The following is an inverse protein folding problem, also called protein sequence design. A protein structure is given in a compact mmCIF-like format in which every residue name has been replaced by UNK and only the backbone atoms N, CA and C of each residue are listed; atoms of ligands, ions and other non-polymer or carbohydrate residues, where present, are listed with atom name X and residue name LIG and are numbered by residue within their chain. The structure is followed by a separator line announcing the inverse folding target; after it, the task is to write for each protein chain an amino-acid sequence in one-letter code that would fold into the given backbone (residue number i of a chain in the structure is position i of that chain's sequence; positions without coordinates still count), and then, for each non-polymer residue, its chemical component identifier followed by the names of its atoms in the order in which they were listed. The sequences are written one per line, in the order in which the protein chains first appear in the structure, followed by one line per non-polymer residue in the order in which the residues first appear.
data_IF_664135872961
#
_entry.id   IF_664135872961
#
_cell.length_a   1.000
_cell.length_b   1.000
_cell.length_c   1.000
_cell.angle_alpha   90.00
_cell.angle_beta   90.00
_cell.angle_gamma   90.00
#
_symmetry.space_group_name_H-M   'P 1'
#
loop_
_entity.id
_entity.type
_entity.pdbx_description
1 polymer ?
#
# COMPACT_ATOMS: atom_id res chain seq x y z
N UNK A 1 -41.84 -0.19 28.37
CA UNK A 1 -40.52 -0.03 27.60
C UNK A 1 -40.81 0.33 26.80
N UNK A 2 -40.25 1.80 26.24
CA UNK A 2 -40.37 2.71 25.32
C UNK A 2 -39.54 2.36 23.85
N UNK A 3 -40.18 2.05 23.12
CA UNK A 3 -39.80 2.00 21.50
C UNK A 3 -37.89 2.34 21.69
N UNK A 4 -38.27 3.46 21.76
CA UNK A 4 -36.74 4.17 21.45
C UNK A 4 -35.52 3.19 23.01
N UNK A 5 -36.58 3.13 23.95
CA UNK A 5 -35.57 2.35 24.92
C UNK A 5 -34.45 0.87 24.14
N UNK A 6 -35.76 0.30 23.64
CA UNK A 6 -35.66 -0.89 22.80
C UNK A 6 -34.77 -1.17 21.31
N UNK A 7 -34.67 -0.09 20.76
CA UNK A 7 -33.61 0.20 20.01
C UNK A 7 -32.38 0.69 20.38
N UNK A 8 -31.63 1.48 21.48
CA UNK A 8 -30.94 2.09 22.42
C UNK A 8 -29.90 0.35 23.00
N UNK A 9 -31.30 -0.70 23.17
CA UNK A 9 -30.63 -1.77 24.05
C UNK A 9 -30.21 -3.23 23.06
N UNK A 10 -31.18 -2.90 21.65
CA UNK A 10 -30.45 -3.58 20.60
C UNK A 10 -29.00 -3.44 20.32
N UNK A 11 -29.27 -1.83 19.73
CA UNK A 11 -27.93 -1.39 19.65
C UNK A 11 -26.75 -1.47 20.21
N UNK A 12 -27.19 -2.03 21.82
CA UNK A 12 -25.82 -2.01 22.61
C UNK A 12 -25.45 -3.34 22.47
N UNK A 13 -26.38 -4.58 22.47
CA UNK A 13 -25.98 -5.57 22.59
C UNK A 13 -24.96 -5.87 20.56
N UNK A 14 -25.37 -5.36 19.40
CA UNK A 14 -24.92 -5.47 18.54
C UNK A 14 -23.53 -4.72 18.32
N UNK A 15 -23.34 -3.41 19.41
CA UNK A 15 -21.88 -3.46 19.21
C UNK A 15 -21.02 -4.20 20.26
N UNK A 16 -21.62 -4.79 21.26
CA UNK A 16 -20.56 -5.86 22.14
C UNK A 16 -20.43 -6.98 21.43
N UNK A 17 -21.33 -7.60 20.37
CA UNK A 17 -20.71 -9.02 19.97
C UNK A 17 -19.51 -8.51 18.66
N UNK A 18 -19.62 -7.45 17.69
CA UNK A 18 -19.10 -6.69 16.66
C UNK A 18 -17.58 -6.08 17.72
N UNK A 19 -17.73 -5.45 18.90
CA UNK A 19 -16.61 -5.44 19.61
C UNK A 19 -15.82 -6.44 20.03
N UNK A 20 -16.48 -7.43 20.50
CA UNK A 20 -15.61 -9.09 21.02
C UNK A 20 -15.12 -9.60 19.52
N UNK A 21 -15.66 -9.58 18.86
CA UNK A 21 -15.21 -10.01 17.17
C UNK A 21 -14.01 -9.20 16.64
N UNK A 22 -13.90 -7.72 16.82
CA UNK A 22 -12.82 -7.35 16.50
C UNK A 22 -11.18 -7.50 17.60
N UNK A 23 -11.59 -7.65 19.09
CA UNK A 23 -11.00 -7.46 19.99
C UNK A 23 -10.34 -8.99 19.92
N UNK A 24 -10.62 -10.35 19.59
CA UNK A 24 -10.78 -11.73 18.69
C UNK A 24 -9.72 -11.53 17.85
N UNK A 25 -9.87 -11.17 16.97
CA UNK A 25 -9.61 -10.87 15.68
C UNK A 25 -8.47 -9.94 15.39
N UNK A 26 -8.27 -8.96 16.57
CA UNK A 26 -7.30 -8.03 16.74
C UNK A 26 -7.20 -7.45 15.13
N UNK A 27 -8.07 -6.99 14.81
CA UNK A 27 -9.09 -6.62 14.00
C UNK A 27 -8.81 -4.69 14.14
N UNK A 28 -8.37 -4.04 13.38
CA UNK A 28 -8.06 -2.17 13.59
C UNK A 28 -9.36 -1.73 13.54
N UNK A 29 -9.20 -0.81 14.18
CA UNK A 29 -11.06 -0.56 14.48
C UNK A 29 -11.41 0.60 13.70
N UNK A 30 -10.17 1.26 12.91
CA UNK A 30 -10.34 1.55 11.12
C UNK A 30 -11.27 0.66 10.30
N UNK A 31 -11.80 -0.63 10.40
CA UNK A 31 -11.89 -1.06 9.87
C UNK A 31 -13.54 -1.27 9.73
N UNK A 32 -14.08 -0.73 10.70
CA UNK A 32 -15.15 -0.11 11.08
C UNK A 32 -15.67 1.01 10.79
N UNK A 33 -14.97 2.07 9.90
CA UNK A 33 -15.01 3.26 8.95
C UNK A 33 -15.29 2.28 7.65
N UNK A 34 -15.01 1.36 6.84
CA UNK A 34 -14.95 0.85 5.99
C UNK A 34 -16.50 0.98 5.44
N UNK A 35 -16.54 1.38 3.60
CA UNK A 35 -17.51 1.84 3.23
C UNK A 35 -18.94 0.52 3.37
N UNK A 36 -18.29 -0.49 3.41
CA UNK A 36 -18.84 -2.22 3.39
C UNK A 36 -19.25 -2.30 4.68
N UNK A 37 -18.85 -1.87 5.57
CA UNK A 37 -19.08 -2.54 7.29
C UNK A 37 -20.68 -2.05 7.51
N UNK A 38 -21.56 -0.02 7.12
CA UNK A 38 -23.18 -0.22 7.13
C UNK A 38 -23.55 -0.91 6.58
N UNK A 39 -23.33 -1.65 5.13
CA UNK A 39 -24.39 -2.74 4.34
C UNK A 39 -24.39 -4.13 4.63
N UNK A 40 -22.97 -4.59 5.30
CA UNK A 40 -22.94 -5.65 6.23
C UNK A 40 -24.05 -5.83 7.00
N UNK A 41 -24.03 -5.03 8.09
CA UNK A 41 -24.46 -4.89 9.43
C UNK A 41 -26.08 -5.16 8.57
N UNK A 42 -26.54 -4.11 7.62
CA UNK A 42 -27.95 -4.06 7.47
C UNK A 42 -28.27 -5.46 6.62
N UNK A 43 -27.74 -6.03 5.75
CA UNK A 43 -28.20 -7.16 5.58
C UNK A 43 -27.94 -8.62 6.50
N UNK A 44 -27.47 -8.54 7.64
CA UNK A 44 -27.44 -9.14 8.52
C UNK A 44 -28.84 -8.60 9.39
N UNK A 45 -28.93 -7.52 9.36
CA UNK A 45 -30.45 -7.47 10.02
C UNK A 45 -31.35 -7.70 9.16
N UNK A 46 -31.10 -7.34 7.76
CA UNK A 46 -32.22 -8.16 6.65
C UNK A 46 -32.75 -9.50 7.02
N UNK A 47 -31.35 -10.50 6.97
CA UNK A 47 -31.73 -11.70 6.84
C UNK A 47 -32.47 -12.08 7.82
N UNK A 48 -32.50 -11.98 8.86
CA UNK A 48 -33.36 -12.13 10.62
C UNK A 48 -32.64 -13.31 11.07
N UNK A 49 -33.13 -13.83 12.05
CA UNK A 49 -32.84 -15.13 12.88
C UNK A 49 -33.09 -16.04 11.83
N UNK A 50 -31.76 -17.38 11.75
CA UNK A 50 -31.80 -18.13 11.16
C UNK A 50 -31.09 -18.68 10.21
N UNK A 51 -30.30 -17.64 9.57
CA UNK A 51 -29.64 -17.51 8.47
C UNK A 51 -27.96 -17.66 9.13
N UNK A 52 -27.51 -18.71 9.01
CA UNK A 52 -26.12 -18.83 9.19
C UNK A 52 -25.31 -18.11 8.57
N UNK A 53 -23.94 -17.43 9.73
CA UNK A 53 -23.18 -16.97 9.04
C UNK A 53 -22.10 -17.44 7.79
N UNK A 54 -21.84 -16.79 6.58
CA UNK A 54 -20.79 -17.66 5.76
C UNK A 54 -19.53 -18.30 6.86
N UNK A 55 -19.52 -19.53 5.88
CA UNK A 55 -18.24 -19.72 6.44
C UNK A 55 -16.85 -19.66 5.61
N UNK A 56 -15.58 -19.85 6.87
CA UNK A 56 -14.15 -19.26 6.07
C UNK A 56 -14.22 -19.92 4.54
N UNK A 57 -14.82 -21.12 4.06
CA UNK A 57 -14.39 -21.91 3.12
C UNK A 57 -15.19 -20.81 2.02
N UNK A 58 -16.16 -20.63 1.90
CA UNK A 58 -17.38 -19.97 1.40
C UNK A 58 -16.92 -18.33 1.23
N UNK A 59 -16.20 -17.64 2.08
CA UNK A 59 -15.56 -16.28 1.93
C UNK A 59 -14.15 -16.53 0.91
N UNK A 60 -13.50 -17.73 1.11
CA UNK A 60 -12.56 -17.56 0.84
C UNK A 60 -12.41 -18.77 -1.08
N UNK A 61 -13.67 -18.92 -1.15
CA UNK A 61 -14.02 -19.78 -2.60
C UNK A 61 -14.54 -18.93 -3.16
N UNK A 62 -16.37 -19.65 -3.09
CA UNK A 62 -17.46 -19.23 -3.76
C UNK A 62 -17.88 -17.85 -3.86
N UNK A 63 -17.39 -17.14 -2.54
CA UNK A 63 -18.32 -15.76 -2.47
C UNK A 63 -16.74 -14.75 -3.37
N UNK A 64 -15.13 -15.28 -2.75
CA UNK A 64 -14.12 -14.50 -3.52
C UNK A 64 -14.44 -14.70 -4.81
N UNK A 65 -14.54 -15.46 -5.60
CA UNK A 65 -14.99 -15.95 -6.86
C UNK A 65 -15.61 -14.95 -8.11
N UNK A 66 -17.02 -14.42 -6.83
CA UNK A 66 -18.42 -14.01 -7.53
C UNK A 66 -17.35 -12.27 -7.78
N UNK A 67 -16.76 -11.76 -6.38
CA UNK A 67 -16.44 -10.53 -6.57
C UNK A 67 -14.91 -10.40 -7.44
N UNK A 68 -14.19 -11.50 -7.71
CA UNK A 68 -13.21 -11.64 -8.64
C UNK A 68 -13.72 -11.48 -9.90
N UNK A 69 -14.60 -12.02 -10.06
CA UNK A 69 -16.03 -12.11 -11.64
C UNK A 69 -16.32 -10.53 -11.78
N UNK A 70 -17.05 -10.07 -10.83
CA UNK A 70 -17.31 -8.52 -10.60
C UNK A 70 -16.34 -7.35 -10.89
N UNK A 71 -15.57 -8.01 -10.19
CA UNK A 71 -14.00 -6.96 -10.97
C UNK A 71 -13.52 -6.99 -12.07
N UNK A 72 -13.60 -8.10 -12.62
CA UNK A 72 -12.72 -8.34 -14.07
C UNK A 72 -14.13 -7.96 -15.52
N UNK A 73 -15.54 -8.05 -14.89
CA UNK A 73 -16.11 -7.17 -15.74
C UNK A 73 -16.07 -5.50 -15.40
N UNK A 74 -15.74 -5.36 -14.45
CA UNK A 74 -15.46 -3.84 -14.30
C UNK A 74 -14.21 -3.18 -14.75
N UNK A 75 -13.21 -4.14 -15.22
CA UNK A 75 -12.00 -3.94 -16.28
C UNK A 75 -12.19 -4.31 -16.99
N UNK A 76 -12.60 -5.23 -17.66
CA UNK A 76 -13.34 -5.13 -18.77
C UNK A 76 -13.86 -3.20 -19.49
N UNK A 77 -15.17 -2.67 -18.77
CA UNK A 77 -15.29 -1.73 -19.31
C UNK A 77 -14.43 -0.16 -19.22
N UNK A 78 -13.24 -0.79 -18.04
CA UNK A 78 -12.15 0.13 -18.15
C UNK A 78 -11.55 -0.13 -19.74
N UNK A 79 -11.03 -0.76 -19.86
CA UNK A 79 -10.09 -1.36 -21.13
C UNK A 79 -11.06 -0.75 -22.45
N UNK A 80 -12.33 -0.60 -22.76
CA UNK A 80 -13.03 -0.34 -23.48
C UNK A 80 -12.12 1.20 -24.47
N UNK A 81 -11.56 2.30 -23.32
CA UNK A 81 -10.68 3.29 -23.75
C UNK A 81 -9.72 3.35 -24.19
N UNK A 82 -9.13 2.14 -24.05
CA UNK A 82 -7.91 2.07 -24.23
C UNK A 82 -7.04 1.86 -25.81
N UNK A 83 -8.23 1.75 -26.73
CA UNK A 83 -8.16 2.15 -28.10
C UNK A 83 -8.11 3.42 -28.52
N UNK A 84 -8.31 4.05 -27.72
CA UNK A 84 -8.70 5.75 -27.97
C UNK A 84 -7.54 6.92 -27.05
N UNK A 85 -6.98 6.22 -25.83
CA UNK A 85 -6.57 7.06 -25.17
C UNK A 85 -5.20 6.48 -24.86
N UNK A 86 -5.35 5.42 -25.02
CA UNK A 86 -3.81 4.23 -24.68
C UNK A 86 -3.48 4.89 -22.89
N UNK A 87 -2.55 3.81 -22.98
CA UNK A 87 -2.05 3.56 -21.42
C UNK A 87 -0.59 3.85 -20.69
N UNK A 88 -0.58 3.91 -19.66
CA UNK A 88 0.89 3.65 -19.04
C UNK A 88 1.03 2.72 -18.49
N UNK A 89 1.82 1.52 -19.02
CA UNK A 89 1.96 0.73 -17.83
C UNK A 89 3.24 0.83 -17.08
N UNK A 90 2.99 0.32 -15.77
CA UNK A 90 3.89 0.39 -14.57
C UNK A 90 4.36 -1.10 -14.45
N UNK A 91 5.58 -1.23 -14.15
CA UNK A 91 6.35 -2.21 -13.36
C UNK A 91 7.08 -1.82 -11.98
N UNK A 92 6.39 -2.32 -10.59
CA UNK A 92 6.86 -2.24 -9.45
C UNK A 92 7.44 -3.62 -9.05
N UNK A 93 8.56 -3.60 -9.07
CA UNK A 93 9.22 -4.82 -7.81
C UNK A 93 9.68 -4.70 -6.77
N UNK A 94 9.26 -5.82 -5.73
CA UNK A 94 9.05 -5.82 -4.50
C UNK A 94 9.71 -6.99 -3.87
N UNK A 95 10.92 -7.45 -2.93
CA UNK A 95 11.39 -8.20 -2.30
C UNK A 95 11.32 -7.88 -0.97
N UNK A 96 10.35 -9.20 -0.54
CA UNK A 96 10.66 -9.78 1.07
C UNK A 96 11.47 -10.34 1.53
N UNK A 97 12.31 -9.11 2.27
CA UNK A 97 13.87 -9.80 3.06
C UNK A 97 13.71 -11.06 3.97
N UNK A 98 12.50 -10.96 4.29
CA UNK A 98 12.25 -12.42 5.00
C UNK A 98 12.16 -13.40 5.06
N UNK A 99 10.79 -13.51 4.19
CA UNK A 99 10.91 -14.96 2.93
C UNK A 99 11.39 -14.95 1.63
N UNK A 100 12.05 -14.22 1.58
CA UNK A 100 13.13 -14.13 0.10
C UNK A 100 12.42 -14.63 -0.80
N UNK A 101 11.03 -13.92 -1.01
CA UNK A 101 10.01 -13.97 -1.97
C UNK A 101 10.06 -12.49 -2.75
N UNK A 102 10.34 -12.70 -4.05
CA UNK A 102 10.42 -11.71 -5.33
C UNK A 102 8.87 -11.89 -6.18
N UNK A 103 8.46 -10.51 -5.80
CA UNK A 103 7.72 -10.31 -6.79
C UNK A 103 7.67 -9.37 -7.80
N UNK A 104 7.00 -9.08 -9.07
CA UNK A 104 7.21 -7.82 -10.00
C UNK A 104 5.18 -7.95 -9.92
N UNK A 105 5.03 -6.38 -9.73
CA UNK A 105 3.76 -6.20 -10.22
C UNK A 105 3.20 -4.98 -11.24
N UNK A 106 2.40 -5.43 -11.74
CA UNK A 106 2.10 -4.37 -13.51
C UNK A 106 0.64 -4.36 -13.28
N UNK A 107 0.90 -2.74 -13.63
CA UNK A 107 -0.48 -1.81 -13.69
C UNK A 107 -0.38 -0.66 -14.48
N UNK A 108 -1.83 -0.73 -14.98
CA UNK A 108 -2.00 0.06 -15.95
C UNK A 108 -2.77 1.21 -15.60
N UNK A 109 -2.15 2.16 -16.17
CA UNK A 109 -3.13 3.92 -15.71
C UNK A 109 -3.20 4.16 -17.26
N UNK A 110 -5.21 5.10 -16.96
CA UNK A 110 -5.32 5.73 -17.86
C UNK A 110 -6.08 6.88 -17.47
N UNK A 111 -6.98 7.66 -17.98
CA UNK A 111 -7.53 8.58 -17.34
C UNK A 111 -8.71 8.30 -16.56
N UNK A 112 -8.79 6.98 -16.89
CA UNK A 112 -9.54 6.73 -15.10
C UNK A 112 -9.81 6.19 -14.52
N UNK A 113 -8.43 5.83 -13.98
CA UNK A 113 -7.51 5.29 -12.55
C UNK A 113 -6.70 4.74 -13.22
N UNK A 114 -5.95 3.87 -11.99
CA UNK A 114 -5.45 2.89 -12.09
C UNK A 114 -5.60 1.05 -12.15
N UNK A 115 -5.35 0.25 -13.09
CA UNK A 115 -6.11 -1.15 -12.90
C UNK A 115 -4.64 -1.98 -12.01
N UNK A 116 -4.47 -2.80 -11.24
CA UNK A 116 -3.74 -3.90 -11.10
C UNK A 116 -3.66 -5.12 -12.45
N UNK A 117 -2.85 -5.55 -13.26
CA UNK A 117 -2.97 -6.19 -13.87
C UNK A 117 -2.84 -7.87 -13.87
N UNK A 118 -1.11 -7.73 -12.95
CA UNK A 118 -1.12 -9.26 -12.84
C UNK A 118 0.61 -8.52 -11.41
N UNK A 119 0.73 -9.64 -10.80
CA UNK A 119 1.77 -9.91 -9.95
C UNK A 119 2.82 -11.26 -10.56
N UNK A 120 3.89 -11.34 -10.69
CA UNK A 120 4.97 -12.39 -11.23
C UNK A 120 5.48 -12.58 -9.58
N UNK A 121 5.61 -14.13 -9.64
CA UNK A 121 6.67 -14.78 -8.43
C UNK A 121 7.81 -14.70 -9.19
N UNK A 122 8.75 -14.21 -8.85
CA UNK A 122 10.24 -14.05 -10.11
C UNK A 122 11.15 -14.42 -9.04
N UNK A 123 10.66 -15.24 -7.58
CA UNK A 123 11.27 -15.88 -6.87
C UNK A 123 12.74 -16.90 -7.13
N UNK A 124 14.03 -16.69 -6.75
CA UNK A 124 14.70 -17.95 -7.31
C UNK A 124 15.45 -17.52 -8.78
N UNK A 125 14.71 -16.58 -9.54
CA UNK A 125 15.13 -16.44 -10.29
C UNK A 125 16.15 -15.38 -10.93
N UNK A 126 17.11 -15.49 -11.50
CA UNK A 126 18.59 -14.58 -11.94
C UNK A 126 17.53 -13.32 -12.67
N UNK A 127 17.33 -12.06 -11.74
CA UNK A 127 17.00 -11.10 -12.42
C UNK A 127 17.57 -10.12 -13.09
N UNK A 128 18.46 -10.92 -14.58
CA UNK A 128 19.59 -10.03 -15.28
C UNK A 128 18.03 -9.30 -16.19
N UNK A 129 19.33 -8.25 -17.35
CA UNK A 129 19.10 -7.70 -18.19
C UNK A 129 17.64 -8.47 -19.36
N UNK A 130 18.21 -9.47 -19.53
CA UNK A 130 17.49 -10.65 -20.55
C UNK A 130 16.03 -10.74 -19.50
N UNK A 131 15.84 -11.25 -19.16
CA UNK A 131 15.10 -11.73 -18.15
C UNK A 131 13.90 -10.65 -18.03
N UNK A 132 14.28 -9.61 -17.80
CA UNK A 132 13.25 -8.53 -17.60
C UNK A 132 12.75 -7.58 -19.40
N UNK A 133 13.68 -7.87 -20.14
CA UNK A 133 13.40 -7.71 -21.90
C UNK A 133 12.17 -8.17 -21.68
N UNK A 134 12.39 -10.10 -21.39
CA UNK A 134 11.40 -10.94 -22.04
C UNK A 134 9.98 -10.90 -21.56
N UNK A 135 10.18 -10.59 -20.26
CA UNK A 135 9.11 -10.40 -19.14
C UNK A 135 8.64 -8.98 -19.65
N UNK A 136 8.75 -7.78 -19.65
CA UNK A 136 8.41 -6.71 -20.34
C UNK A 136 7.42 -6.85 -21.94
N UNK A 137 8.38 -7.60 -22.50
CA UNK A 137 7.99 -7.68 -24.38
C UNK A 137 6.54 -8.56 -23.62
N UNK A 138 6.66 -9.64 -22.66
CA UNK A 138 5.11 -9.84 -22.80
C UNK A 138 4.30 -9.88 -21.98
N UNK A 139 4.58 -8.97 -20.97
CA UNK A 139 3.14 -8.05 -20.36
C UNK A 139 2.59 -7.12 -21.78
N UNK A 140 3.66 -6.45 -22.64
CA UNK A 140 2.92 -5.62 -23.13
C UNK A 140 2.71 -6.07 -24.46
N UNK A 141 2.46 -7.59 -24.44
CA UNK A 141 1.55 -8.23 -25.42
C UNK A 141 0.32 -8.72 -25.09
N UNK A 142 0.81 -9.56 -23.59
CA UNK A 142 -0.22 -9.72 -22.76
C UNK A 142 -1.73 -8.37 -22.43
N UNK A 143 -1.16 -6.93 -22.91
CA UNK A 143 -2.09 -6.01 -23.10
C UNK A 143 -2.34 -5.00 -24.39
N UNK A 144 -1.78 -6.04 -25.11
CA UNK A 144 -1.86 -5.57 -26.88
C UNK A 144 -1.16 -4.49 -26.95
N UNK A 145 0.30 -4.75 -27.94
CA UNK A 145 1.18 -3.20 -27.80
C UNK A 145 0.63 -1.79 -28.13
N UNK A 146 -0.09 -2.34 -29.47
CA UNK A 146 -1.07 -0.71 -30.24
C UNK A 146 -1.67 0.08 -28.93
N UNK A 147 -2.09 -0.44 -27.51
CA UNK A 147 -2.57 0.49 -26.34
C UNK A 147 -1.28 0.99 -25.37
N UNK A 148 -0.37 0.63 -25.56
CA UNK A 148 0.75 0.87 -24.82
C UNK A 148 1.37 2.01 -25.13
N UNK A 149 1.53 3.34 -24.70
CA UNK A 149 1.80 4.73 -25.17
C UNK A 149 3.27 4.80 -24.04
N UNK A 150 3.28 4.55 -22.69
CA UNK A 150 4.15 4.64 -22.05
C UNK A 150 4.56 2.98 -21.25
N UNK A 151 5.70 2.75 -20.75
CA UNK A 151 6.17 2.22 -19.76
C UNK A 151 7.45 2.45 -18.72
N UNK A 152 6.28 2.56 -17.52
CA UNK A 152 7.47 3.18 -16.46
C UNK A 152 8.06 1.91 -15.50
N UNK A 153 9.40 1.84 -15.58
CA UNK A 153 10.03 0.82 -14.47
C UNK A 153 11.00 1.40 -13.60
N UNK A 154 11.56 0.35 -12.71
CA UNK A 154 12.07 1.03 -11.37
C UNK A 154 13.65 1.15 -12.08
N UNK A 155 14.13 1.81 -11.44
CA UNK A 155 15.76 2.56 -11.86
C UNK A 155 17.01 1.15 -11.88
N UNK A 156 16.61 0.33 -11.66
CA UNK A 156 17.82 -0.49 -11.42
C UNK A 156 18.28 -0.73 -12.52
N UNK A 157 19.73 -1.35 -13.07
CA UNK A 157 20.37 -1.17 -14.42
C UNK A 157 19.73 -2.21 -15.29
N UNK A 158 19.60 -3.11 -14.55
CA UNK A 158 18.90 -4.22 -15.46
C UNK A 158 17.67 -4.00 -16.02
N UNK A 159 16.59 -2.88 -15.10
CA UNK A 159 15.34 -2.32 -15.85
C UNK A 159 15.82 -1.30 -16.90
N UNK A 160 16.74 -0.23 -16.82
CA UNK A 160 17.33 0.59 -17.54
C UNK A 160 17.39 -0.24 -18.80
N UNK A 161 18.38 -1.24 -18.92
CA UNK A 161 18.61 -1.97 -19.92
C UNK A 161 17.64 -2.23 -20.90
N UNK A 162 16.34 -2.80 -20.32
CA UNK A 162 15.19 -3.47 -20.18
C UNK A 162 14.02 -2.51 -21.44
N UNK A 163 13.73 -1.23 -20.91
CA UNK A 163 13.02 0.11 -21.35
C UNK A 163 13.95 0.20 -22.48
N UNK A 164 15.56 0.65 -22.13
CA UNK A 164 15.63 1.08 -23.68
C UNK A 164 15.73 -0.26 -25.21
N UNK A 165 15.42 -1.16 -24.60
CA UNK A 165 15.38 -2.33 -25.45
C UNK A 165 14.15 -2.19 -25.74
N UNK A 166 13.12 -2.05 -25.46
CA UNK A 166 11.74 -2.24 -25.44
C UNK A 166 11.48 -1.04 -26.60
N UNK A 167 11.94 0.03 -26.31
CA UNK A 167 11.87 1.62 -27.10
C UNK A 167 12.68 1.24 -28.64
N UNK A 168 13.80 0.61 -28.50
CA UNK A 168 14.13 -0.04 -29.75
C UNK A 168 13.37 -1.06 -30.60
N UNK A 169 12.44 -1.71 -30.05
CA UNK A 169 12.05 -2.89 -30.68
C UNK A 169 10.21 -2.41 -31.41
N UNK A 170 9.90 -1.38 -29.99
CA UNK A 170 8.33 -0.72 -30.14
C UNK A 170 8.38 0.74 -30.39
N UNK A 171 8.83 1.24 -31.61
CA UNK A 171 9.21 2.39 -31.85
C UNK A 171 7.55 3.51 -31.76
N UNK A 172 6.70 3.39 -31.27
CA UNK A 172 5.55 3.98 -30.58
C UNK A 172 6.07 4.28 -29.08
N UNK A 173 6.63 3.33 -28.62
CA UNK A 173 6.70 2.70 -27.12
C UNK A 173 7.88 3.74 -26.27
N UNK A 174 6.98 4.82 -25.62
CA UNK A 174 8.20 5.25 -24.66
C UNK A 174 8.59 4.97 -23.24
N UNK A 175 9.77 4.56 -23.08
CA UNK A 175 10.38 3.95 -22.31
C UNK A 175 10.77 5.07 -20.76
N UNK A 176 10.09 5.30 -19.34
CA UNK A 176 10.55 6.52 -18.84
C UNK A 176 11.05 5.93 -17.25
N UNK A 177 11.70 6.62 -16.53
CA UNK A 177 11.94 5.99 -15.33
C UNK A 177 11.36 6.04 -14.39
N UNK A 178 11.14 5.32 -12.88
CA UNK A 178 9.78 5.34 -11.88
C UNK A 178 10.51 7.18 -11.12
N UNK A 179 9.89 7.97 -11.12
CA UNK A 179 9.71 9.27 -10.37
C UNK A 179 9.81 9.01 -8.60
N UNK A 180 9.32 8.06 -7.97
CA UNK A 180 9.58 7.65 -7.11
C UNK A 180 10.46 7.39 -6.51
N UNK A 181 10.98 6.23 -7.13
CA UNK A 181 12.62 5.95 -7.14
C UNK A 181 13.73 6.45 -7.26
N UNK A 182 13.02 7.75 -8.14
CA UNK A 182 14.55 8.64 -8.64
C UNK A 182 14.12 9.47 -7.93
N UNK A 183 13.11 10.24 -6.68
CA UNK A 183 13.04 10.90 -5.82
C UNK A 183 14.00 10.04 -4.00
N UNK A 184 13.58 8.90 -4.47
CA UNK A 184 14.65 7.76 -3.48
C UNK A 184 16.28 7.92 -3.43
N UNK A 185 16.67 7.58 -5.18
CA UNK A 185 17.94 7.83 -5.29
C UNK A 185 18.78 9.24 -4.53
N UNK A 186 18.16 10.22 -5.40
CA UNK A 186 18.41 12.14 -4.84
C UNK A 186 18.40 11.47 -3.16
N UNK A 187 17.44 11.97 -2.36
CA UNK A 187 17.59 11.75 -1.36
C UNK A 187 18.59 10.69 -0.60
N UNK A 188 18.85 9.93 -0.83
CA UNK A 188 20.17 8.70 -0.58
C UNK A 188 21.38 9.91 -0.75
N UNK A 189 21.43 9.93 -2.14
CA UNK A 189 22.86 10.94 -1.96
C UNK A 189 22.38 12.14 -1.12
N UNK A 190 21.67 12.78 -0.98
CA UNK A 190 21.62 14.20 -0.40
C UNK A 190 21.75 13.81 1.36
N UNK A 191 21.49 12.44 1.38
CA UNK A 191 21.48 11.49 3.20
C UNK A 191 23.00 11.60 3.35
N UNK A 192 24.12 11.14 2.18
CA UNK A 192 25.47 11.39 2.64
C UNK A 192 26.02 12.34 2.71
N UNK A 193 25.89 13.48 2.44
CA UNK A 193 25.95 14.65 3.10
C UNK A 193 26.49 14.91 4.78
N UNK A 194 27.69 14.98 4.98
CA UNK A 194 27.94 14.92 6.30
C UNK A 194 27.20 15.30 7.22
N UNK A 195 26.66 16.23 7.18
CA UNK A 195 25.65 17.15 8.13
C UNK A 195 24.29 16.29 8.13
N UNK A 196 24.02 16.12 6.80
CA UNK A 196 22.16 15.81 6.82
C UNK A 196 22.45 14.22 6.93
N UNK A 197 24.01 13.40 7.08
CA UNK A 197 23.81 12.30 7.65
C UNK A 197 23.85 11.98 8.98
N UNK A 198 24.72 12.43 9.78
CA UNK A 198 24.79 13.10 10.93
C UNK A 198 23.27 13.01 11.79
N UNK A 199 22.45 14.29 11.34
CA UNK A 199 21.24 14.50 11.29
C UNK A 199 20.47 13.63 11.27
N UNK A 200 20.20 12.66 10.44
CA UNK A 200 19.71 11.69 10.51
C UNK A 200 19.73 10.64 11.62
N UNK A 201 20.68 10.13 11.63
CA UNK A 201 21.57 9.52 12.48
C UNK A 201 20.70 9.74 14.08
N UNK A 202 20.87 11.03 14.84
CA UNK A 202 20.56 11.59 15.62
C UNK A 202 18.83 11.11 15.68
N UNK A 203 18.23 12.08 14.56
CA UNK A 203 17.07 11.75 14.52
C UNK A 203 16.29 10.41 14.66
N UNK A 204 16.76 9.45 14.09
CA UNK A 204 16.66 8.19 14.41
C UNK A 204 17.23 7.44 15.82
N UNK A 205 18.13 7.87 16.36
CA UNK A 205 18.32 7.73 17.65
C UNK A 205 17.76 7.83 18.56
N UNK A 206 17.04 9.65 18.35
CA UNK A 206 15.45 10.02 19.29
C UNK A 206 14.64 8.85 19.39
N UNK A 207 13.95 8.74 18.00
CA UNK A 207 12.77 8.20 17.52
C UNK A 207 12.88 6.54 18.03
N UNK A 208 14.02 6.05 17.65
CA UNK A 208 14.25 4.68 18.42
C UNK A 208 14.15 4.60 20.15
N UNK A 209 15.11 5.80 20.67
CA UNK A 209 14.80 5.64 22.23
C UNK A 209 13.09 5.73 22.95
N UNK A 210 12.59 6.83 22.16
CA UNK A 210 11.32 7.60 22.63
C UNK A 210 10.36 6.05 22.64
N UNK A 211 10.43 5.38 21.33
CA UNK A 211 9.57 4.14 21.00
C UNK A 211 10.23 2.87 21.77
N UNK A 212 11.25 2.87 22.34
CA UNK A 212 11.54 1.55 23.07
C UNK A 212 11.34 1.90 24.71
N UNK A 213 11.13 3.04 25.16
CA UNK A 213 10.37 3.35 26.38
C UNK A 213 9.24 3.70 26.96
N UNK A 214 8.26 3.07 26.74
CA UNK A 214 6.75 3.12 27.16
C UNK A 214 6.57 4.35 28.06
N UNK A 215 6.99 4.17 29.29
CA UNK A 215 6.66 5.87 29.78
C UNK A 215 7.05 6.81 29.02
N UNK A 216 8.38 7.10 28.10
CA UNK A 216 8.44 8.23 27.21
C UNK A 216 7.86 8.49 26.31
N UNK A 217 7.45 7.80 26.02
CA UNK A 217 6.28 7.54 24.47
C UNK A 217 4.77 7.83 25.26
N UNK A 218 4.86 7.66 26.25
CA UNK A 218 3.40 7.96 27.36
C UNK A 218 3.27 9.71 27.51
N UNK A 219 4.55 9.92 28.06
CA UNK A 219 4.76 11.19 28.21
C UNK A 219 4.40 12.04 27.15
N UNK A 220 5.65 11.68 25.81
CA UNK A 220 5.51 12.34 24.66
C UNK A 220 4.41 12.76 23.96
N UNK A 221 3.50 11.60 24.10
CA UNK A 221 2.09 11.68 23.93
C UNK A 221 0.61 12.58 24.73
N UNK A 222 0.97 12.46 25.76
CA UNK A 222 0.79 13.26 26.80
C UNK A 222 0.87 14.78 26.38
N UNK A 223 2.09 15.74 26.25
CA UNK A 223 2.53 16.44 25.79
C UNK A 223 2.52 17.02 24.45
N UNK A 224 2.25 16.15 23.41
CA UNK A 224 1.58 16.34 22.30
C UNK A 224 0.47 16.59 22.05
N UNK A 225 -0.10 16.29 22.76
CA UNK A 225 -2.42 15.90 22.28
C UNK A 225 -2.34 15.03 21.33
N UNK A 226 -1.43 14.23 21.58
CA UNK A 226 -1.77 12.50 20.74
C UNK A 226 -0.94 12.63 19.52
N UNK A 227 -0.46 13.34 19.19
CA UNK A 227 0.47 13.52 18.13
C UNK A 227 1.56 12.47 17.83
N UNK A 228 2.28 11.89 17.23
CA UNK A 228 3.14 11.07 16.83
C UNK A 228 4.41 11.26 16.28
N UNK A 229 5.47 10.45 16.32
CA UNK A 229 6.59 10.78 15.39
C UNK A 229 6.53 9.45 14.60
N UNK A 230 7.18 10.33 13.49
CA UNK A 230 6.64 8.73 12.69
C UNK A 230 8.11 7.96 13.25
N UNK A 231 7.85 6.62 12.45
CA UNK A 231 8.70 5.69 12.65
C UNK A 231 9.06 5.72 11.51
N UNK A 232 10.74 5.24 11.59
CA UNK A 232 11.31 4.59 10.30
C UNK A 232 10.56 3.36 9.95
N UNK A 233 10.24 3.38 8.56
CA UNK A 233 9.44 2.46 8.28
C UNK A 233 11.12 1.79 6.88
N UNK A 234 11.02 0.60 7.06
CA UNK A 234 11.53 0.04 6.21
C UNK A 234 11.71 -0.55 4.31
N UNK A 235 10.29 0.21 4.14
CA UNK A 235 9.93 0.51 2.90
C UNK A 235 9.37 1.80 2.39
N UNK A 236 9.84 3.04 2.83
CA UNK A 236 9.45 3.97 2.28
C UNK A 236 11.11 4.95 2.71
N UNK A 237 10.80 5.37 1.28
CA UNK A 237 12.23 5.94 0.56
C UNK A 237 12.74 7.51 0.90
N UNK A 238 11.68 8.32 2.04
CA UNK A 238 11.93 9.31 2.67
C UNK A 238 11.47 9.33 4.16
N UNK A 239 11.34 7.84 4.80
CA UNK A 239 10.81 8.04 6.19
C UNK A 239 12.25 8.49 7.08
N UNK A 240 12.79 8.25 6.81
CA UNK A 240 14.43 9.26 7.79
C UNK A 240 14.20 10.46 7.82
N UNK A 241 14.31 10.98 6.64
CA UNK A 241 13.39 12.75 6.76
C UNK A 241 11.82 13.07 7.13
N UNK A 242 11.07 12.26 7.06
CA UNK A 242 9.86 12.63 7.63
C UNK A 242 10.15 12.37 9.33
N UNK A 243 10.91 11.21 10.17
CA UNK A 243 11.24 11.42 11.07
C UNK A 243 11.70 12.83 11.58
N UNK A 244 12.47 13.00 10.85
CA UNK A 244 13.45 14.66 11.22
C UNK A 244 12.11 15.60 11.46
N UNK A 245 11.55 15.67 10.39
CA UNK A 245 10.05 16.75 10.72
C UNK A 245 9.06 16.55 11.17
N UNK A 246 9.21 15.54 11.61
CA UNK A 246 8.12 15.19 12.52
C UNK A 246 8.62 15.16 14.23
N UNK A 247 9.93 15.16 14.23
CA UNK A 247 10.75 15.71 15.46
C UNK A 247 10.57 16.88 15.59
N UNK A 248 10.82 17.68 14.69
CA UNK A 248 11.20 19.65 14.67
C UNK A 248 9.47 19.87 14.50
N UNK A 249 8.41 19.08 14.51
CA UNK A 249 7.11 19.54 14.88
C UNK A 249 6.41 19.03 16.20
N UNK A 250 7.29 18.13 16.38
CA UNK A 250 7.20 18.11 18.08
C UNK A 250 8.16 18.49 19.34
N UNK A 251 9.11 19.58 18.77
CA UNK A 251 9.86 19.90 19.08
C UNK A 251 9.63 20.37 21.06
N UNK A 252 8.61 21.11 20.69
CA UNK A 252 8.12 21.75 21.74
C UNK A 252 7.73 20.56 23.02
N UNK A 253 7.07 19.40 22.88
CA UNK A 253 6.74 19.07 23.23
C UNK A 253 7.97 17.54 23.95
N UNK A 254 8.67 17.25 23.29
CA UNK A 254 9.89 16.40 23.63
C UNK A 254 11.27 17.13 24.63
N UNK A 255 11.15 18.88 24.28
CA UNK A 255 12.29 19.58 25.32
C UNK A 255 11.36 19.67 26.93
N UNK A 256 9.69 19.44 26.77
CA UNK A 256 9.18 19.63 27.85
C UNK A 256 9.20 18.65 28.87
N UNK A 257 9.46 17.38 28.64
CA UNK A 257 9.75 16.01 29.10
C UNK A 257 11.33 15.86 29.65
N UNK A 258 12.43 16.25 28.27
CA UNK A 258 13.50 16.06 28.57
C UNK A 258 14.15 17.13 29.63
N UNK A 259 13.44 17.76 30.07
CA UNK A 259 14.07 18.62 30.91
C UNK A 259 12.90 18.84 32.29
N UNK A 260 12.37 17.76 32.54
CA UNK A 260 12.17 17.66 34.18
C UNK A 260 12.54 16.45 34.78
#
# INVERSE_FOLDING_TARGET
MTLKGMVKGMRNMLGIYVGKWFYDKGIPFDAANSPYFPPMVNAIQRAGPGVKPSTAYELSGPILDEEVDEVKKWIEEYKQRWPRTGITLMSDGWLNKVSKKGFLNFLAYSLKGTIFLSSKDVSGTRKNANFYVRLYDQIVEEVEDKYVVQFITDNARACVFAGNNLMNMMKHLIWTLCTAHSMDLMLEEIGEIKIVKETLQEATLVSRFIYNHSTILFLLREQSKKKEIIRPAITRFATDYLVVDSIQESEGAIKRFAYQ
#
